data_IF_112459083183
#
_entry.id   IF_112459083183
#
_cell.length_a   1.000
_cell.length_b   1.000
_cell.length_c   1.000
_cell.angle_alpha   90.00
_cell.angle_beta   90.00
_cell.angle_gamma   90.00
#
_symmetry.space_group_name_H-M   'P 1'
#
loop_
_entity.id
_entity.type
_entity.pdbx_description
1 polymer ?
#
# COMPACT_ATOMS: atom_id res chain seq x y z
N UNK A 1 9.03 -25.59 -9.74
CA UNK A 1 8.90 -25.88 -8.60
C UNK A 1 7.51 -24.82 -8.37
N UNK A 2 6.63 -25.44 -7.60
CA UNK A 2 5.31 -24.33 -7.46
C UNK A 2 5.34 -23.32 -7.35
N UNK A 3 4.66 -22.38 -6.97
CA UNK A 3 4.60 -20.85 -6.35
C UNK A 3 3.73 -21.28 -5.12
N UNK A 4 4.23 -20.63 -4.01
CA UNK A 4 4.17 -20.51 -2.62
C UNK A 4 3.17 -20.16 -2.39
N UNK A 5 3.59 -18.63 -2.43
CA UNK A 5 2.22 -17.61 -2.14
C UNK A 5 2.19 -16.60 -3.64
N UNK A 6 0.69 -17.72 -4.20
CA UNK A 6 0.37 -16.56 -5.36
C UNK A 6 -1.05 -16.29 -5.00
N UNK A 7 -1.38 -15.41 -4.22
CA UNK A 7 -2.57 -14.59 -4.69
C UNK A 7 -3.40 -14.80 -5.38
N UNK A 8 -4.75 -14.45 -5.55
CA UNK A 8 -5.40 -13.91 -6.97
C UNK A 8 -5.69 -12.51 -6.43
N UNK A 9 -5.59 -11.35 -6.51
CA UNK A 9 -5.55 -10.16 -5.99
C UNK A 9 -5.73 -9.49 -7.65
N UNK A 10 -7.02 -9.29 -7.65
CA UNK A 10 -6.93 -8.61 -9.06
C UNK A 10 -7.41 -6.89 -8.95
N UNK A 11 -6.97 -5.98 -9.72
CA UNK A 11 -7.21 -4.78 -9.30
C UNK A 11 -8.35 -4.18 -9.94
N UNK A 12 -9.29 -3.69 -9.38
CA UNK A 12 -10.80 -3.17 -9.35
C UNK A 12 -10.49 -1.42 -10.39
N UNK A 13 -9.14 -0.84 -10.07
CA UNK A 13 -8.95 0.77 -10.29
C UNK A 13 -7.55 0.29 -9.89
N UNK A 14 -7.06 1.40 -11.09
CA UNK A 14 -5.47 1.61 -11.30
C UNK A 14 -5.02 2.63 -11.61
N UNK A 15 -3.92 3.66 -10.99
CA UNK A 15 -4.03 4.88 -11.59
C UNK A 15 -3.47 5.39 -12.73
N UNK A 16 -4.34 6.32 -13.29
CA UNK A 16 -4.53 7.13 -14.56
C UNK A 16 -3.38 8.20 -14.50
N UNK A 17 -2.40 8.71 -13.28
CA UNK A 17 -1.79 9.74 -12.94
C UNK A 17 -0.46 9.58 -13.11
N UNK A 18 -0.04 8.37 -12.38
CA UNK A 18 1.45 7.61 -12.19
C UNK A 18 1.05 6.46 -13.52
N UNK A 19 1.84 5.70 -14.20
CA UNK A 19 2.03 4.36 -14.79
C UNK A 19 0.64 3.62 -15.26
N UNK A 20 0.10 4.91 -16.07
CA UNK A 20 -1.00 5.08 -16.72
C UNK A 20 -1.07 3.16 -17.24
N UNK A 21 -2.21 2.20 -17.26
CA UNK A 21 -2.71 0.69 -18.39
C UNK A 21 -2.60 0.91 -19.78
N UNK A 22 -2.92 2.56 -20.86
CA UNK A 22 -3.17 2.67 -21.77
C UNK A 22 -2.29 3.60 -22.49
N UNK A 23 -0.74 3.70 -21.26
CA UNK A 23 0.50 4.81 -22.21
C UNK A 23 1.65 4.01 -22.15
N UNK A 24 1.18 2.54 -22.95
CA UNK A 24 2.58 2.04 -23.39
C UNK A 24 3.23 2.58 -24.19
N UNK A 25 3.31 3.51 -25.29
CA UNK A 25 3.57 4.34 -26.24
C UNK A 25 4.65 5.59 -25.33
N UNK A 26 3.66 5.88 -24.45
CA UNK A 26 4.17 6.80 -23.47
C UNK A 26 5.24 6.67 -22.32
N UNK A 27 6.66 6.65 -22.67
CA UNK A 27 7.68 6.27 -21.53
C UNK A 27 7.80 7.33 -20.55
N UNK A 28 6.50 7.89 -19.85
CA UNK A 28 6.43 7.93 -18.49
C UNK A 28 7.45 8.36 -17.86
N UNK A 29 8.45 8.80 -17.45
CA UNK A 29 10.14 8.95 -17.16
C UNK A 29 9.74 9.36 -15.66
N UNK A 30 9.43 8.30 -14.43
CA UNK A 30 9.05 8.90 -13.23
C UNK A 30 10.60 9.03 -12.37
N UNK A 31 11.09 9.82 -11.51
CA UNK A 31 12.32 10.12 -11.06
C UNK A 31 12.10 9.34 -9.27
N UNK A 32 10.82 9.24 -9.03
CA UNK A 32 10.62 8.70 -7.62
C UNK A 32 8.80 8.19 -7.88
N UNK A 33 8.41 7.05 -7.79
CA UNK A 33 7.03 6.84 -7.73
C UNK A 33 6.62 5.78 -5.83
N UNK A 34 6.02 7.16 -5.49
CA UNK A 34 5.48 6.77 -3.77
C UNK A 34 4.43 6.19 -3.87
N UNK A 35 4.08 5.17 -3.09
CA UNK A 35 2.98 4.29 -2.37
C UNK A 35 2.72 4.12 -1.56
N UNK A 36 1.08 5.14 -1.49
CA UNK A 36 1.10 5.53 -0.13
C UNK A 36 0.01 4.61 0.19
N UNK A 37 0.15 3.68 1.26
CA UNK A 37 -1.09 2.49 2.08
C UNK A 37 -1.83 3.41 3.11
N UNK A 38 -3.20 3.38 2.54
CA UNK A 38 -4.61 4.05 2.98
C UNK A 38 -5.31 2.81 3.30
N UNK A 39 -6.41 3.37 4.24
CA UNK A 39 -7.42 2.66 4.16
C UNK A 39 -8.71 3.09 3.79
N UNK A 40 -10.04 2.64 2.73
CA UNK A 40 -10.82 3.03 2.56
C UNK A 40 -11.60 4.55 2.94
N UNK A 41 -11.78 4.37 4.31
CA UNK A 41 -12.13 5.45 5.22
C UNK A 41 -11.57 6.89 5.77
N UNK A 42 -10.65 6.44 4.90
CA UNK A 42 -9.16 7.71 5.42
C UNK A 42 -9.38 9.03 4.57
N UNK A 43 -10.42 9.29 4.19
CA UNK A 43 -10.64 10.37 2.83
C UNK A 43 -10.04 11.50 3.14
N UNK A 44 -10.14 12.13 4.56
CA UNK A 44 -9.51 13.64 5.30
C UNK A 44 -8.00 13.38 4.76
N UNK A 45 -7.16 12.32 5.72
CA UNK A 45 -5.73 12.39 5.86
C UNK A 45 -5.69 11.76 3.80
N UNK A 46 -5.93 11.34 3.47
CA UNK A 46 -5.52 11.28 1.67
C UNK A 46 -5.33 12.64 1.21
N UNK A 47 -6.92 13.13 1.18
CA UNK A 47 -6.83 15.35 0.99
C UNK A 47 -5.25 15.96 1.38
N UNK A 48 -5.73 15.70 2.54
CA UNK A 48 -3.80 16.49 3.24
C UNK A 48 -2.72 16.47 2.63
N UNK A 49 -2.48 14.76 2.44
CA UNK A 49 -1.65 14.00 1.75
C UNK A 49 -1.45 14.88 0.40
N UNK A 50 -2.30 14.66 -0.50
CA UNK A 50 -2.93 15.59 -1.78
C UNK A 50 -2.28 17.29 -1.67
N UNK A 51 -2.91 17.97 -0.44
CA UNK A 51 -2.33 19.17 -0.59
C UNK A 51 -0.91 19.24 -0.61
N UNK A 52 -0.54 18.43 0.45
CA UNK A 52 0.88 18.22 0.77
C UNK A 52 2.15 18.32 -0.45
N UNK A 53 1.73 17.77 -1.38
CA UNK A 53 2.20 17.03 -2.77
C UNK A 53 2.04 17.74 -3.95
N UNK A 54 1.07 18.86 -3.99
CA UNK A 54 0.87 19.25 -4.49
C UNK A 54 1.63 20.18 -6.08
N UNK A 55 2.83 20.58 -4.85
CA UNK A 55 4.09 21.26 -5.59
C UNK A 55 5.08 20.83 -5.88
N UNK A 56 4.96 18.84 -5.86
CA UNK A 56 6.12 18.70 -6.12
C UNK A 56 6.42 18.58 -7.64
N UNK A 57 8.08 18.19 -7.64
CA UNK A 57 8.16 18.55 -9.14
C UNK A 57 7.31 17.28 -9.92
N UNK A 58 7.18 17.92 -11.12
CA UNK A 58 6.53 16.95 -12.09
C UNK A 58 6.69 15.38 -12.42
N UNK A 59 8.16 14.79 -12.29
CA UNK A 59 8.64 13.56 -12.19
C UNK A 59 8.36 12.95 -11.07
N UNK A 60 8.14 13.43 -9.87
CA UNK A 60 7.48 12.60 -8.51
C UNK A 60 6.02 12.68 -8.71
N UNK A 61 5.64 11.21 -8.62
CA UNK A 61 3.93 11.23 -8.16
C UNK A 61 3.84 10.15 -7.12
N UNK A 62 2.76 10.31 -6.24
CA UNK A 62 2.01 9.62 -4.97
C UNK A 62 1.02 9.05 -5.65
N UNK A 63 0.78 7.94 -5.25
CA UNK A 63 -0.59 6.95 -5.65
C UNK A 63 -0.85 6.33 -4.16
N UNK A 64 -1.90 5.99 -4.01
CA UNK A 64 -2.48 5.63 -2.79
C UNK A 64 -3.10 4.24 -3.15
N UNK A 65 -2.39 3.40 -2.58
CA UNK A 65 -2.78 1.85 -2.40
C UNK A 65 -4.06 1.27 -1.32
N UNK A 66 -5.26 1.00 -1.80
CA UNK A 66 -6.12 1.05 -1.32
C UNK A 66 -6.82 -0.49 -1.17
N UNK A 67 -7.90 -1.18 -0.33
CA UNK A 67 -8.67 -2.27 -0.63
C UNK A 67 -10.19 -2.06 -0.53
N UNK A 68 -11.01 -3.42 -0.61
CA UNK A 68 -12.54 -3.25 -0.65
C UNK A 68 -12.82 -3.40 0.81
N UNK A 69 -13.41 -2.15 1.48
CA UNK A 69 -13.81 -2.49 2.94
C UNK A 69 -15.12 -3.36 2.22
N UNK A 70 -15.16 -4.10 3.18
CA UNK A 70 -15.97 -5.37 3.24
C UNK A 70 -17.46 -4.83 4.69
N UNK A 71 -18.32 -5.55 4.32
CA UNK A 71 -19.64 -5.18 5.83
C UNK A 71 -19.51 -6.39 6.34
N UNK A 72 -18.97 -7.55 6.31
CA UNK A 72 -19.04 -8.52 7.09
C UNK A 72 -17.73 -8.83 7.90
N UNK A 73 -16.77 -7.55 8.17
CA UNK A 73 -15.10 -7.49 8.44
C UNK A 73 -15.60 -6.49 10.25
N UNK A 74 -15.06 -7.76 11.12
CA UNK A 74 -15.26 -7.29 12.58
C UNK A 74 -14.66 -6.33 13.20
N UNK A 75 -15.04 -4.61 12.47
CA UNK A 75 -14.90 -3.54 13.16
C UNK A 75 -13.04 -4.03 13.52
N UNK A 76 -12.78 -4.01 15.09
CA UNK A 76 -11.55 -3.60 15.44
C UNK A 76 -11.52 -4.71 16.25
N UNK A 77 -11.68 -6.19 15.80
CA UNK A 77 -11.19 -7.43 16.26
C UNK A 77 -11.19 -8.27 15.05
N UNK A 78 -10.08 -9.34 15.39
CA UNK A 78 -9.95 -10.11 14.05
C UNK A 78 -9.21 -11.54 14.39
N UNK A 79 -9.86 -12.58 13.77
CA UNK A 79 -9.99 -13.67 14.82
C UNK A 79 -8.50 -14.13 13.91
N UNK A 80 -7.48 -14.85 14.42
CA UNK A 80 -6.43 -15.39 13.57
C UNK A 80 -6.65 -16.80 13.42
N UNK A 81 -6.43 -17.47 12.22
CA UNK A 81 -6.23 -18.81 11.84
C UNK A 81 -4.82 -19.37 12.44
N UNK A 82 -5.25 -19.96 14.01
CA UNK A 82 -4.19 -20.16 14.84
C UNK A 82 -4.35 -19.77 16.33
N UNK A 83 -5.77 -19.41 16.45
CA UNK A 83 -6.44 -19.41 17.57
C UNK A 83 -6.38 -18.39 18.49
N UNK A 84 -5.85 -17.05 18.09
CA UNK A 84 -5.66 -16.16 18.96
C UNK A 84 -6.28 -14.85 18.11
N UNK A 85 -6.54 -13.89 18.55
CA UNK A 85 -6.96 -12.34 18.42
C UNK A 85 -6.25 -11.48 18.24
N UNK A 86 -6.42 -10.39 17.40
CA UNK A 86 -6.10 -8.77 17.23
C UNK A 86 -6.90 -8.29 17.57
N UNK A 87 -6.75 -7.03 18.56
CA UNK A 87 -7.84 -6.25 18.94
C UNK A 87 -7.13 -5.02 18.47
N UNK A 88 -7.14 -4.04 17.42
CA UNK A 88 -7.12 -2.78 17.32
C UNK A 88 -7.13 -1.78 17.94
N UNK A 89 -5.80 -1.10 18.75
CA UNK A 89 -6.29 -0.39 19.99
C UNK A 89 -6.79 0.66 19.36
N UNK A 90 -7.30 1.88 20.45
CA UNK A 90 -6.80 3.11 20.08
C UNK A 90 -8.17 3.61 19.24
N UNK A 91 -7.72 4.85 18.66
CA UNK A 91 -8.16 5.53 17.40
C UNK A 91 -8.48 4.70 16.40
N UNK A 92 -7.60 4.07 16.29
CA UNK A 92 -7.70 3.17 14.94
C UNK A 92 -8.91 1.98 14.40
N UNK A 93 -8.67 1.21 16.08
CA UNK A 93 -9.88 0.44 16.34
C UNK A 93 -11.33 1.17 16.34
N UNK A 94 -11.51 2.34 16.97
CA UNK A 94 -13.00 2.88 16.96
C UNK A 94 -12.99 3.55 15.56
N UNK A 95 -12.59 3.84 14.94
CA UNK A 95 -12.73 3.96 13.11
C UNK A 95 -12.50 2.97 12.51
N UNK A 96 -12.41 1.72 12.61
CA UNK A 96 -12.47 1.00 12.06
C UNK A 96 -13.90 0.04 12.73
N UNK A 97 -14.19 -0.14 14.03
CA UNK A 97 -15.36 -0.03 14.13
C UNK A 97 -16.63 0.57 13.54
N UNK A 98 -16.83 1.82 13.33
CA UNK A 98 -17.45 3.32 13.40
C UNK A 98 -17.80 2.56 11.26
N UNK A 99 -16.87 2.49 10.46
CA UNK A 99 -17.03 2.27 9.39
C UNK A 99 -17.26 1.07 8.89
N UNK A 100 -17.02 -0.27 9.85
CA UNK A 100 -17.64 -1.64 9.04
C UNK A 100 -18.95 -1.51 9.64
N UNK A 101 -19.93 -0.89 9.43
CA UNK A 101 -21.58 -0.89 9.44
C UNK A 101 -21.38 0.80 7.78
N UNK A 102 -20.49 0.81 7.49
CA UNK A 102 -20.72 2.21 6.49
C UNK A 102 -20.20 1.29 5.58
N UNK A 103 -19.69 0.35 5.42
CA UNK A 103 -18.44 -0.50 4.53
C UNK A 103 -19.44 -0.06 2.97
N UNK A 104 -20.19 0.33 2.62
CA UNK A 104 -20.75 0.34 1.08
C UNK A 104 -20.76 1.66 0.87
N UNK A 105 -21.20 2.65 2.03
CA UNK A 105 -20.72 3.93 1.37
C UNK A 105 -19.22 4.45 1.39
N UNK A 106 -18.41 3.48 2.64
CA UNK A 106 -17.22 3.88 2.00
C UNK A 106 -16.31 3.74 0.72
N UNK A 107 -17.07 2.62 0.12
CA UNK A 107 -16.66 1.52 -0.84
C UNK A 107 -17.43 3.13 -1.55
N UNK A 108 -18.29 3.59 -2.00
CA UNK A 108 -18.95 4.48 -2.91
C UNK A 108 -18.52 5.63 -2.92
N UNK A 109 -17.81 5.99 -1.71
CA UNK A 109 -17.13 7.04 -1.49
C UNK A 109 -15.52 6.82 -2.20
N UNK A 110 -14.92 5.99 -1.98
CA UNK A 110 -13.63 6.19 -2.41
C UNK A 110 -13.79 5.82 -3.87
N UNK A 111 -14.92 5.02 -4.85
CA UNK A 111 -15.20 4.86 -6.09
C UNK A 111 -14.89 6.01 -6.43
N UNK A 112 -15.75 6.84 -5.92
CA UNK A 112 -15.66 8.54 -6.33
C UNK A 112 -15.02 9.34 -6.46
N UNK A 113 -14.15 9.38 -5.32
CA UNK A 113 -13.00 9.85 -4.76
C UNK A 113 -11.38 9.47 -6.25
N UNK A 114 -11.70 8.18 -6.43
CA UNK A 114 -10.67 7.49 -7.47
C UNK A 114 -11.24 7.82 -8.77
N UNK A 115 -12.25 8.11 -9.01
CA UNK A 115 -12.95 8.77 -10.23
C UNK A 115 -12.83 10.50 -10.71
N UNK A 116 -12.38 10.96 -9.60
CA UNK A 116 -12.17 13.11 -9.15
C UNK A 116 -10.71 13.01 -9.32
N UNK A 117 -9.93 11.61 -8.69
CA UNK A 117 -8.50 12.21 -8.36
C UNK A 117 -7.66 11.32 -9.55
N UNK A 118 -8.27 10.25 -9.88
CA UNK A 118 -7.30 9.33 -10.38
C UNK A 118 -5.64 8.79 -10.20
N UNK A 119 -5.60 8.89 -8.78
CA UNK A 119 -4.43 8.99 -8.49
C UNK A 119 -4.30 7.19 -7.57
N UNK A 120 -5.33 6.72 -7.58
CA UNK A 120 -5.11 4.94 -6.69
C UNK A 120 -5.55 3.95 -7.55
N UNK A 121 -5.10 2.65 -6.48
CA UNK A 121 -4.72 1.37 -6.91
C UNK A 121 -5.70 0.75 -6.02
N UNK A 122 -6.82 0.12 -6.87
CA UNK A 122 -7.16 -0.50 -5.73
C UNK A 122 -7.64 -2.10 -5.84
N UNK A 123 -7.52 -3.05 -4.37
CA UNK A 123 -7.58 -4.29 -4.78
C UNK A 123 -8.70 -5.04 -4.86
N UNK A 124 -9.12 -5.93 -5.26
CA UNK A 124 -10.58 -7.00 -5.17
C UNK A 124 -9.90 -7.52 -3.52
N UNK A 125 -9.48 -7.14 -2.73
CA UNK A 125 -9.57 -8.59 -1.65
C UNK A 125 -10.24 -7.34 -0.35
N UNK A 126 -10.41 -8.03 0.77
CA UNK A 126 -10.74 -7.23 2.06
C UNK A 126 -9.80 -6.37 3.07
N UNK A 127 -10.25 -5.28 3.31
CA UNK A 127 -9.19 -4.47 4.08
C UNK A 127 -9.33 -4.99 5.05
N UNK A 128 -8.44 -5.49 5.81
CA UNK A 128 -8.16 -5.91 7.71
C UNK A 128 -6.74 -5.68 7.77
N UNK A 129 -6.36 -5.15 8.68
CA UNK A 129 -4.92 -5.05 9.30
C UNK A 129 -4.07 -6.23 9.09
N UNK A 130 -4.53 -7.10 8.98
CA UNK A 130 -3.59 -8.44 8.53
C UNK A 130 -3.48 -8.54 7.31
N UNK A 131 -4.14 -8.27 6.27
CA UNK A 131 -4.26 -8.22 4.65
C UNK A 131 -3.35 -7.05 4.42
N UNK A 132 -2.66 -6.72 4.92
CA UNK A 132 -1.41 -5.38 4.82
C UNK A 132 0.05 -6.04 3.72
N UNK A 133 -0.23 -7.54 4.18
CA UNK A 133 1.28 -7.79 2.91
C UNK A 133 0.25 -8.25 1.68
N UNK A 134 -1.03 -8.46 1.84
CA UNK A 134 -1.69 -8.44 0.30
C UNK A 134 -1.53 -7.32 -0.29
N UNK A 135 -1.54 -6.19 0.07
CA UNK A 135 -1.47 -4.67 -0.15
C UNK A 135 0.28 -4.52 -0.66
N UNK A 136 0.83 -5.09 0.35
CA UNK A 136 2.36 -4.98 -0.64
C UNK A 136 2.91 -5.50 -1.34
N UNK A 137 1.93 -7.15 -1.51
CA UNK A 137 2.20 -7.88 -3.21
C UNK A 137 1.35 -6.85 -3.96
N UNK A 138 -0.08 -6.30 -3.70
CA UNK A 138 -0.38 -5.52 -4.63
C UNK A 138 0.27 -4.74 -5.61
N UNK A 139 0.69 -4.07 -4.71
CA UNK A 139 1.59 -2.80 -4.73
C UNK A 139 3.00 -3.14 -5.72
N UNK A 140 3.57 -3.66 -5.24
CA UNK A 140 4.65 -4.25 -6.12
C UNK A 140 4.06 -5.03 -7.72
N UNK A 141 3.15 -5.89 -7.08
CA UNK A 141 2.81 -6.25 -8.67
C UNK A 141 2.04 -5.45 -9.95
N UNK A 142 1.66 -4.23 -9.40
CA UNK A 142 1.01 -2.95 -10.33
C UNK A 142 2.43 -2.23 -10.51
N UNK A 143 3.22 -1.47 -9.76
CA UNK A 143 4.55 -1.21 -10.37
C UNK A 143 5.74 -1.84 -11.13
N UNK A 144 5.30 -3.16 -11.10
CA UNK A 144 5.88 -4.33 -12.04
C UNK A 144 5.29 -4.23 -13.68
N UNK A 145 4.14 -4.04 -13.49
CA UNK A 145 3.47 -4.72 -14.45
C UNK A 145 3.51 -2.87 -15.35
N UNK A 146 2.87 -2.10 -14.75
CA UNK A 146 2.99 -0.53 -15.06
C UNK A 146 3.37 0.29 -15.02
N UNK A 147 4.21 0.58 -14.41
CA UNK A 147 5.69 1.29 -14.14
C UNK A 147 6.63 1.18 -14.81
N UNK A 148 7.77 0.16 -14.22
CA UNK A 148 9.11 0.13 -14.65
C UNK A 148 9.37 -1.86 -13.98
N UNK A 149 10.31 -2.29 -14.90
CA UNK A 149 10.23 -3.93 -14.75
C UNK A 149 11.74 -4.05 -13.68
N UNK A 150 12.15 -3.17 -12.90
CA UNK A 150 13.18 -3.04 -11.86
C UNK A 150 12.38 -3.59 -10.92
N UNK A 151 11.18 -3.93 -10.64
CA UNK A 151 10.31 -4.93 -9.50
C UNK A 151 10.33 -6.65 -10.04
N UNK A 152 10.34 -7.21 -11.26
CA UNK A 152 9.95 -8.50 -11.45
C UNK A 152 10.75 -9.35 -10.69
N UNK A 153 12.11 -9.18 -10.53
CA UNK A 153 12.80 -9.94 -9.89
C UNK A 153 12.14 -10.14 -8.24
N UNK A 154 11.91 -9.04 -7.87
CA UNK A 154 11.06 -8.75 -6.26
C UNK A 154 9.38 -9.78 -6.44
N UNK A 155 9.26 -9.53 -7.42
CA UNK A 155 7.56 -10.01 -7.23
C UNK A 155 7.71 -11.65 -7.64
N UNK A 156 8.67 -11.89 -8.45
CA UNK A 156 9.04 -13.32 -8.25
C UNK A 156 9.24 -13.88 -6.93
N UNK A 157 10.38 -13.29 -6.23
CA UNK A 157 10.93 -13.81 -5.35
C UNK A 157 9.76 -14.13 -4.42
N UNK A 158 9.03 -12.50 -4.19
CA UNK A 158 7.69 -12.85 -3.19
C UNK A 158 6.76 -13.85 -3.83
N UNK A 159 6.97 -14.36 -4.78
CA UNK A 159 5.82 -15.19 -5.30
C UNK A 159 5.80 -17.02 -4.55
N UNK A 160 7.59 -17.34 -4.41
CA UNK A 160 8.12 -18.02 -3.84
C UNK A 160 8.50 -18.02 -2.41
N UNK A 161 8.17 -16.84 -2.03
CA UNK A 161 7.86 -16.74 -0.37
C UNK A 161 6.88 -16.92 0.60
N UNK A 162 6.94 -17.98 1.80
CA UNK A 162 5.84 -18.28 2.53
C UNK A 162 5.37 -16.78 3.10
N UNK A 163 3.73 -17.05 3.08
CA UNK A 163 2.90 -15.75 2.87
C UNK A 163 3.45 -15.59 4.79
N UNK A 164 3.47 -14.25 5.10
CA UNK A 164 3.57 -13.47 6.75
C UNK A 164 2.55 -12.92 6.69
N UNK A 165 2.18 -12.79 7.65
CA UNK A 165 1.26 -11.46 8.47
C UNK A 165 1.77 -10.01 8.01
N UNK A 166 2.81 -10.09 8.70
CA UNK A 166 4.13 -8.77 8.96
C UNK A 166 4.75 -8.70 7.19
N UNK A 167 3.81 -7.16 6.58
CA UNK A 167 4.65 -7.24 5.50
C UNK A 167 6.06 -6.79 5.40
N UNK A 168 6.73 -6.08 5.86
CA UNK A 168 8.36 -6.01 6.11
C UNK A 168 9.00 -7.16 6.62
N UNK A 169 8.43 -7.84 7.34
CA UNK A 169 9.02 -9.01 7.61
C UNK A 169 8.87 -9.95 6.06
N UNK A 170 7.84 -10.03 5.69
CA UNK A 170 7.90 -10.89 3.85
C UNK A 170 8.70 -10.14 3.42
N UNK A 171 9.05 -8.82 2.76
CA UNK A 171 9.71 -7.89 2.42
C UNK A 171 10.96 -8.69 1.99
N UNK A 172 11.50 -8.74 3.43
CA UNK A 172 12.40 -9.16 4.00
C UNK A 172 13.20 -10.55 3.57
N UNK A 173 12.22 -11.20 3.73
CA UNK A 173 12.53 -12.94 3.63
C UNK A 173 12.26 -12.93 1.55
N UNK A 174 11.69 -12.20 0.88
CA UNK A 174 11.48 -12.55 -0.88
C UNK A 174 12.92 -11.58 -0.97
N UNK A 175 13.52 -10.57 -0.31
CA UNK A 175 14.87 -10.02 -0.83
C UNK A 175 15.85 -10.43 -0.40
N UNK A 176 14.99 -11.53 0.80
CA UNK A 176 17.27 -12.09 0.76
C UNK A 176 17.53 -13.48 -0.15
N UNK A 177 16.47 -13.70 -0.76
CA UNK A 177 16.40 -14.69 -2.03
C UNK A 177 17.04 -13.82 -3.32
N UNK A 178 17.45 -12.52 -3.25
CA UNK A 178 18.24 -12.01 -4.40
C UNK A 178 19.28 -11.41 -3.73
N UNK A 179 20.33 -12.14 -4.10
CA UNK A 179 21.35 -11.79 -3.02
C UNK A 179 22.18 -10.90 -3.75
N UNK A 180 22.08 -10.68 -5.14
CA UNK A 180 22.59 -9.71 -6.23
C UNK A 180 21.97 -8.08 -6.00
N UNK A 181 21.02 -7.44 -5.14
CA UNK A 181 19.95 -6.71 -4.76
C UNK A 181 20.95 -6.35 -3.53
N UNK A 182 21.50 -4.81 -3.75
CA UNK A 182 21.67 -4.26 -2.15
C UNK A 182 21.18 -3.26 -1.89
N UNK A 183 20.57 -3.31 -0.47
CA UNK A 183 19.85 -2.51 0.28
C UNK A 183 20.39 -1.70 0.96
N UNK A 184 20.20 -0.67 0.13
CA UNK A 184 20.58 0.93 1.11
C UNK A 184 19.67 1.42 2.13
N UNK A 185 20.83 1.14 3.50
CA UNK A 185 19.72 2.32 4.16
C UNK A 185 20.05 3.89 3.88
N UNK A 186 19.17 4.08 3.90
CA UNK A 186 18.40 5.75 3.63
C UNK A 186 19.24 6.16 4.65
N UNK A 187 19.81 6.86 5.07
CA UNK A 187 20.46 7.55 5.92
C UNK A 187 19.79 9.08 6.64
N UNK A 188 18.94 9.33 7.25
CA UNK A 188 18.90 10.56 7.68
C UNK A 188 17.00 10.19 7.95
N UNK A 189 16.47 9.30 7.80
CA UNK A 189 15.13 9.20 8.24
C UNK A 189 14.75 8.07 9.12
N UNK A 190 14.33 8.66 10.66
CA UNK A 190 14.05 8.19 11.34
C UNK A 190 13.05 8.02 11.98
N UNK A 191 11.86 7.12 12.40
CA UNK A 191 10.96 7.07 13.07
C UNK A 191 11.20 7.83 14.49
N UNK A 192 10.42 8.91 14.20
CA UNK A 192 10.37 9.48 15.56
C UNK A 192 8.89 9.32 16.78
N UNK A 193 9.43 8.64 18.20
CA UNK A 193 7.51 8.06 18.64
C UNK A 193 8.11 9.82 19.90
N UNK A 194 7.59 10.33 19.68
CA UNK A 194 7.11 11.99 20.71
C UNK A 194 6.20 11.63 21.00
N UNK A 195 5.09 11.79 22.52
CA UNK A 195 4.02 11.81 22.99
C UNK A 195 3.35 11.20 22.28
N UNK A 196 3.33 9.22 22.26
CA UNK A 196 2.02 9.02 21.23
C UNK A 196 2.11 9.09 19.50
N UNK A 197 2.94 9.90 19.19
CA UNK A 197 2.91 10.43 18.03
C UNK A 197 3.87 9.91 17.02
N UNK A 198 3.57 8.80 16.52
CA UNK A 198 5.14 8.36 15.70
C UNK A 198 4.92 9.06 13.93
N UNK A 199 6.15 9.50 13.54
CA UNK A 199 6.46 10.68 12.32
C UNK A 199 8.31 10.44 11.92
N UNK A 200 7.78 9.94 10.78
CA UNK A 200 8.88 10.34 9.71
C UNK A 200 9.60 11.09 9.44
N UNK A 201 10.66 11.36 10.49
CA UNK A 201 11.91 12.23 10.16
C UNK A 201 12.83 12.66 9.44
N UNK A 202 13.01 13.52 8.73
CA UNK A 202 14.21 13.81 7.93
C UNK A 202 15.54 14.54 8.69
N UNK A 203 16.59 14.46 9.32
CA UNK A 203 17.72 14.66 9.82
C UNK A 203 18.32 15.67 9.02
N UNK A 204 18.41 15.26 8.05
CA UNK A 204 19.68 15.69 6.70
C UNK A 204 18.77 16.30 5.07
N UNK A 205 19.26 17.11 4.58
CA UNK A 205 19.03 17.67 3.08
C UNK A 205 18.87 15.90 2.38
N UNK A 206 18.02 15.54 2.07
CA UNK A 206 18.12 14.48 1.23
C UNK A 206 18.94 14.91 -0.18
N UNK A 207 19.70 14.14 -0.46
CA UNK A 207 19.95 14.11 -2.19
C UNK A 207 19.39 12.97 -2.78
N UNK A 208 18.48 13.18 -3.61
CA UNK A 208 18.45 11.91 -4.63
C UNK A 208 19.19 12.06 -5.55
#
# INVERSE_FOLDING_TARGET
QALITNPNIKLIRTSRTACAPHDQDSKDVYDLVVIYKSAPYHFEERRRILEAYRNLPGRIRVVFALEQLRADVAGNLFHMNGGFDIRLPENVGAKAGEWARRATEARERVLAEADEFGDMIIGDYVDTYVNLTFKLIMSHRWASAFCQDVLMELVVAEAYTRFLYVDDAFMGFAVAKLPHLRFHSLKGFYLDSTNNQSALIAKSPLRF
#
